data_IF_579771127129
#
_entry.id   IF_579771127129
#
_cell.length_a   1.000
_cell.length_b   1.000
_cell.length_c   1.000
_cell.angle_alpha   90.00
_cell.angle_beta   90.00
_cell.angle_gamma   90.00
#
_symmetry.space_group_name_H-M   'P 1'
#
loop_
_entity.id
_entity.type
_entity.pdbx_description
1 polymer ?
#
# COMPACT_ATOMS: atom_id res chain seq x y z
N UNK A 1 8.96 -5.25 15.67
CA UNK A 1 9.36 -3.47 15.60
C UNK A 1 7.64 -2.73 14.96
N UNK A 2 7.03 -2.43 15.64
CA UNK A 2 5.96 -1.52 14.77
C UNK A 2 6.27 -0.09 14.08
N UNK A 3 6.25 -0.11 13.16
CA UNK A 3 6.97 1.55 12.90
C UNK A 3 6.47 2.53 13.77
N UNK A 4 6.50 3.63 13.91
CA UNK A 4 5.84 4.93 14.45
C UNK A 4 5.40 6.17 12.93
N UNK A 5 4.98 6.99 13.26
CA UNK A 5 4.92 8.45 12.50
C UNK A 5 5.90 8.78 12.25
N UNK A 6 6.64 9.51 13.44
CA UNK A 6 7.76 9.90 13.46
C UNK A 6 9.47 9.04 12.76
N UNK A 7 9.07 7.39 12.72
CA UNK A 7 10.53 7.10 12.06
C UNK A 7 10.94 7.72 10.50
N UNK A 8 11.79 7.39 10.49
CA UNK A 8 12.76 7.49 9.18
C UNK A 8 12.30 6.42 7.93
N UNK A 9 12.16 5.15 8.37
CA UNK A 9 11.53 4.10 7.70
C UNK A 9 10.87 3.53 8.35
N UNK A 10 9.15 3.42 7.30
CA UNK A 10 8.53 2.68 7.82
C UNK A 10 8.48 1.27 7.15
N UNK A 11 8.12 0.18 7.77
CA UNK A 11 8.19 -0.95 7.53
C UNK A 11 6.78 -1.51 8.26
N UNK A 12 5.83 -1.83 6.87
CA UNK A 12 4.59 -2.00 7.23
C UNK A 12 4.22 -3.74 7.06
N UNK A 13 5.68 -4.66 7.22
CA UNK A 13 5.47 -5.93 6.94
C UNK A 13 4.47 -6.80 7.99
N UNK A 14 4.34 -6.27 9.01
CA UNK A 14 3.70 -6.95 10.08
C UNK A 14 2.20 -6.51 9.78
N UNK A 15 1.84 -5.58 9.07
CA UNK A 15 0.50 -5.52 8.94
C UNK A 15 0.27 -6.56 7.35
N UNK A 16 0.66 -7.16 6.38
CA UNK A 16 0.50 -7.53 5.23
C UNK A 16 0.65 -9.58 5.61
N UNK A 17 -0.58 -10.08 5.93
CA UNK A 17 -0.87 -11.29 5.46
C UNK A 17 -0.87 -11.88 4.29
N UNK A 18 0.41 -11.34 3.72
CA UNK A 18 0.85 -12.20 2.29
C UNK A 18 2.31 -13.16 2.75
N UNK A 19 2.19 -14.15 2.53
CA UNK A 19 3.68 -14.74 2.36
C UNK A 19 4.89 -14.32 1.86
N UNK A 20 4.44 -13.87 0.67
CA UNK A 20 5.56 -13.83 -0.75
C UNK A 20 5.69 -12.48 -0.93
N UNK A 21 4.66 -11.32 0.31
CA UNK A 21 5.24 -9.86 0.11
C UNK A 21 6.66 -9.31 0.19
N UNK A 22 7.37 -9.03 -0.80
CA UNK A 22 8.59 -8.70 -0.62
C UNK A 22 8.67 -7.30 0.11
N UNK A 23 9.62 -7.25 1.07
CA UNK A 23 9.93 -6.07 2.08
C UNK A 23 9.67 -4.99 1.23
N UNK A 24 10.67 -4.78 0.12
CA UNK A 24 10.81 -3.55 -0.71
C UNK A 24 9.62 -2.83 -0.99
N UNK A 25 8.58 -3.35 -1.07
CA UNK A 25 7.12 -2.98 -1.39
C UNK A 25 5.97 -2.76 -0.57
N UNK A 26 6.32 -3.05 0.86
CA UNK A 26 6.00 -2.80 2.30
C UNK A 26 6.44 -1.86 2.90
N UNK A 27 7.75 -1.07 2.44
CA UNK A 27 8.75 -0.26 3.24
C UNK A 27 9.11 0.96 2.47
N UNK A 28 8.84 2.47 3.12
CA UNK A 28 8.76 3.45 2.91
C UNK A 28 10.20 3.97 3.60
N UNK A 29 11.29 4.71 2.85
CA UNK A 29 12.51 5.50 3.48
C UNK A 29 12.06 7.05 3.71
N UNK A 30 11.80 7.45 4.07
CA UNK A 30 11.41 8.52 4.17
C UNK A 30 12.88 9.42 4.12
N UNK A 31 14.23 9.22 4.91
CA UNK A 31 15.34 9.61 5.16
C UNK A 31 16.24 9.60 3.79
N UNK A 32 15.63 9.18 2.39
CA UNK A 32 16.38 9.67 1.45
C UNK A 32 15.70 10.28 0.46
N UNK A 33 14.37 11.35 0.93
CA UNK A 33 14.11 12.28 0.27
C UNK A 33 14.59 13.25 1.18
N UNK A 34 15.41 14.15 0.27
CA UNK A 34 15.96 15.36 0.50
C UNK A 34 15.56 16.20 0.43
N UNK A 35 14.25 16.83 0.55
CA UNK A 35 13.75 18.09 0.79
C UNK A 35 12.61 17.36 1.97
N UNK A 36 12.71 18.27 2.78
CA UNK A 36 12.19 17.65 4.30
C UNK A 36 10.46 18.10 4.00
N UNK A 37 10.09 19.48 3.42
CA UNK A 37 8.92 19.27 3.66
C UNK A 37 8.28 18.73 2.55
N UNK A 38 9.05 18.14 1.41
CA UNK A 38 8.34 16.99 0.66
C UNK A 38 8.12 15.38 1.12
N UNK A 39 9.03 15.13 2.21
CA UNK A 39 9.17 13.94 3.21
C UNK A 39 7.99 14.10 4.53
N UNK A 40 7.89 15.17 4.73
CA UNK A 40 7.04 15.44 5.63
C UNK A 40 5.41 15.31 4.99
N UNK A 41 4.95 15.87 4.15
CA UNK A 41 3.85 15.88 3.21
C UNK A 41 3.94 14.72 2.74
N UNK A 42 4.49 13.85 2.33
CA UNK A 42 4.60 12.48 2.22
C UNK A 42 3.88 11.50 3.14
N UNK A 43 4.65 11.91 4.37
CA UNK A 43 4.48 11.25 5.89
C UNK A 43 2.76 11.27 5.73
N UNK A 44 2.13 12.73 5.86
CA UNK A 44 1.29 12.64 6.67
C UNK A 44 -0.02 12.12 5.49
N UNK A 45 0.22 12.00 3.72
CA UNK A 45 -0.62 11.66 3.25
C UNK A 45 -0.64 9.70 3.10
N UNK A 46 0.40 9.64 3.30
CA UNK A 46 0.48 7.99 3.91
C UNK A 46 -0.10 7.61 4.76
N UNK A 47 0.40 8.35 6.26
CA UNK A 47 -0.82 7.97 7.29
C UNK A 47 -2.23 8.33 7.40
N UNK A 48 -2.72 9.39 6.29
CA UNK A 48 -3.83 9.49 6.18
C UNK A 48 -4.63 8.28 5.67
N UNK A 49 -4.13 8.24 4.67
CA UNK A 49 -4.46 6.88 3.93
C UNK A 49 -4.40 5.78 4.12
N UNK A 50 -3.65 5.26 5.62
CA UNK A 50 -3.66 4.25 5.70
C UNK A 50 -4.80 3.86 6.84
N UNK A 51 -5.20 5.14 7.67
CA UNK A 51 -5.85 5.15 8.48
C UNK A 51 -7.47 5.88 8.18
N UNK A 52 -8.08 6.54 7.12
CA UNK A 52 -9.07 7.32 6.75
C UNK A 52 -10.09 6.35 4.87
N UNK A 53 -10.80 6.05 5.80
CA UNK A 53 -11.62 5.54 4.40
C UNK A 53 -12.32 7.19 3.64
N UNK A 54 -12.24 6.63 2.70
CA UNK A 54 -12.44 8.17 1.59
C UNK A 54 -13.70 8.09 0.94
N UNK A 55 -14.31 9.05 0.59
CA UNK A 55 -15.74 9.09 -0.18
C UNK A 55 -15.46 8.05 -1.42
N UNK A 56 -17.10 7.21 -1.30
CA UNK A 56 -17.56 6.91 -2.78
C UNK A 56 -17.00 5.16 -2.46
N UNK A 57 -17.13 4.75 -1.60
CA UNK A 57 -16.71 3.23 -1.19
C UNK A 57 -15.03 2.99 -1.43
N UNK A 58 -14.07 4.13 -1.18
CA UNK A 58 -12.40 3.87 -0.80
C UNK A 58 -12.37 3.27 -0.05
N UNK A 59 -12.02 2.02 -0.04
CA UNK A 59 -10.98 1.61 1.40
C UNK A 59 -9.57 1.85 1.59
N UNK A 60 -9.33 2.39 3.13
CA UNK A 60 -8.07 2.17 3.15
C UNK A 60 -6.60 1.72 2.75
N UNK A 61 -6.29 2.69 2.37
CA UNK A 61 -4.61 1.57 1.89
C UNK A 61 -4.54 0.99 2.32
N UNK A 62 -4.32 -0.45 2.06
CA UNK A 62 -3.37 -1.26 2.49
C UNK A 62 -1.71 -1.47 2.47
N UNK A 63 -1.58 -1.76 3.62
CA UNK A 63 0.08 -1.77 3.67
C UNK A 63 0.90 -2.42 2.44
N UNK A 64 0.35 -3.29 1.98
CA UNK A 64 0.92 -3.84 0.45
C UNK A 64 0.82 -2.58 -0.59
N UNK A 65 0.34 -1.84 -0.79
CA UNK A 65 -0.27 -0.72 -1.53
C UNK A 65 0.77 1.11 -1.23
N UNK A 66 1.52 0.71 -0.15
CA UNK A 66 2.16 2.01 0.32
C UNK A 66 3.05 2.37 -0.59
N UNK A 67 4.23 1.36 -1.14
CA UNK A 67 5.19 1.87 -2.15
C UNK A 67 4.83 2.67 -3.69
N UNK A 68 3.63 1.80 -3.96
CA UNK A 68 3.32 2.29 -4.95
C UNK A 68 2.44 4.20 -4.95
N UNK A 69 1.74 3.93 -4.12
CA UNK A 69 1.30 5.20 -3.21
C UNK A 69 2.34 6.68 -3.39
N UNK A 70 3.58 6.28 -2.49
CA UNK A 70 4.10 6.54 -1.99
C UNK A 70 4.87 6.98 -3.51
N UNK A 71 5.32 6.39 -4.23
CA UNK A 71 5.94 6.78 -5.96
C UNK A 71 4.90 7.75 -7.12
N UNK A 72 3.62 7.36 -6.63
CA UNK A 72 2.57 8.48 -7.23
C UNK A 72 2.38 10.00 -6.81
N UNK A 73 2.89 9.23 -5.40
CA UNK A 73 2.56 11.00 -4.82
C UNK A 73 3.62 12.17 -4.62
N UNK A 74 4.93 11.29 -4.53
CA UNK A 74 6.31 12.09 -5.42
C UNK A 74 6.39 12.37 -6.67
N UNK A 75 5.83 11.71 -7.13
CA UNK A 75 5.66 12.39 -9.07
C UNK A 75 5.09 13.56 -9.34
N UNK A 76 4.45 13.58 -8.08
CA UNK A 76 3.35 15.02 -8.48
C UNK A 76 4.20 15.95 -7.49
N UNK A 77 4.45 15.55 -6.29
CA UNK A 77 5.53 16.75 -5.39
C UNK A 77 6.57 17.09 -6.25
N UNK A 78 7.52 16.35 -6.77
CA UNK A 78 8.84 16.75 -7.71
C UNK A 78 7.92 17.70 -8.90
N UNK A 79 7.06 17.38 -9.50
CA UNK A 79 6.37 17.96 -10.72
C UNK A 79 6.20 19.38 -10.04
N UNK A 80 5.43 20.12 -8.90
CA UNK A 80 4.78 20.89 -8.38
C UNK A 80 6.72 21.65 -7.64
N UNK A 81 7.52 21.38 -7.13
CA UNK A 81 8.68 22.08 -7.23
C UNK A 81 9.26 22.16 -8.22
N UNK A 82 9.22 21.28 -9.54
CA UNK A 82 9.61 21.91 -10.36
C UNK A 82 9.41 22.96 -11.23
N UNK A 83 7.83 23.12 -11.16
CA UNK A 83 6.87 24.09 -11.60
C UNK A 83 7.20 25.24 -10.86
N UNK A 84 7.26 25.32 -9.38
CA UNK A 84 7.43 26.36 -8.38
C UNK A 84 8.83 26.90 -8.11
N UNK A 85 9.55 26.44 -8.24
CA UNK A 85 11.10 26.25 -8.21
C UNK A 85 11.38 25.84 -6.87
N UNK A 86 10.15 25.65 -5.79
CA UNK A 86 9.89 25.06 -4.13
C UNK A 86 9.17 24.20 -4.26
N UNK A 87 8.87 23.45 -3.33
CA UNK A 87 7.83 22.30 -2.91
C UNK A 87 6.83 23.75 -2.22
N UNK A 88 5.56 23.98 -2.16
CA UNK A 88 4.59 24.35 -2.01
C UNK A 88 3.23 24.19 -2.23
N UNK A 89 2.36 23.21 -1.58
CA UNK A 89 1.36 22.78 -1.89
C UNK A 89 0.00 23.79 -1.64
N UNK A 90 0.50 25.40 -0.87
CA UNK A 90 -0.73 25.75 -0.56
C UNK A 90 -0.79 26.73 -2.12
N UNK A 91 0.34 27.14 -2.73
CA UNK A 91 0.39 27.67 -4.39
C UNK A 91 0.15 26.55 -5.13
N UNK A 92 -0.54 25.43 -5.42
CA UNK A 92 -1.45 24.84 -6.32
C UNK A 92 -2.63 25.24 -6.55
N UNK A 93 -2.61 25.43 -7.87
CA UNK A 93 -4.27 25.69 -8.15
C UNK A 93 -4.46 25.11 -9.27
N UNK A 94 -5.86 25.56 -9.69
CA UNK A 94 -6.61 24.49 -11.13
C UNK A 94 -5.43 25.01 -12.14
N UNK A 95 -4.78 25.70 -12.53
CA UNK A 95 -4.00 26.04 -13.22
C UNK A 95 -2.29 24.88 -13.61
N UNK A 96 -1.63 24.83 -12.06
CA UNK A 96 -1.01 23.93 -11.73
C UNK A 96 -1.45 22.25 -12.14
N UNK A 97 -2.50 22.40 -11.56
CA UNK A 97 -3.34 20.71 -11.62
C UNK A 97 -3.40 20.52 -13.30
N UNK A 98 -3.91 21.59 -14.27
CA UNK A 98 -4.37 21.61 -15.33
C UNK A 98 -2.82 20.91 -16.10
N UNK A 99 -1.48 21.44 -15.92
CA UNK A 99 -0.95 21.79 -16.70
C UNK A 99 0.54 19.92 -15.95
N UNK A 100 -0.31 19.55 -14.79
CA UNK A 100 -0.06 18.01 -14.37
C UNK A 100 -0.33 17.42 -14.90
N UNK A 101 -1.81 17.11 -15.52
CA UNK A 101 -2.47 16.77 -16.25
C UNK A 101 -2.33 16.05 -17.98
N UNK A 102 -1.88 17.67 -18.15
CA UNK A 102 -1.01 17.77 -19.50
C UNK A 102 0.36 16.50 -19.64
N UNK A 103 1.41 17.20 -18.93
CA UNK A 103 2.80 16.36 -18.84
C UNK A 103 2.38 15.06 -19.13
N UNK A 104 1.60 14.41 -18.41
CA UNK A 104 1.14 13.11 -18.32
C UNK A 104 1.11 12.71 -19.55
N UNK A 105 -0.30 13.28 -20.11
CA UNK A 105 -0.76 13.24 -21.60
C UNK A 105 0.71 13.33 -22.72
N UNK A 106 0.92 14.12 -22.58
CA UNK A 106 2.90 14.53 -23.51
C UNK A 106 4.04 13.59 -23.17
N UNK A 107 3.61 13.00 -21.87
CA UNK A 107 4.43 11.94 -21.67
C UNK A 107 4.15 10.45 -21.83
N UNK A 108 3.19 10.66 -22.83
CA UNK A 108 2.51 9.40 -23.31
C UNK A 108 1.61 8.06 -22.65
N UNK A 109 1.70 8.80 -21.56
CA UNK A 109 1.16 7.65 -20.67
C UNK A 109 -0.34 7.08 -21.09
N UNK A 110 -0.49 5.79 -20.90
CA UNK A 110 -1.75 5.35 -21.29
C UNK A 110 -2.92 5.88 -20.37
N UNK A 111 -4.35 6.74 -21.15
CA UNK A 111 -5.08 7.36 -20.15
C UNK A 111 -5.34 6.62 -18.70
N UNK A 112 -5.25 5.30 -18.23
CA UNK A 112 -6.05 4.21 -17.25
C UNK A 112 -4.34 4.57 -15.98
N UNK A 113 -3.14 4.37 -16.37
CA UNK A 113 -1.89 5.05 -16.02
C UNK A 113 -1.50 6.17 -15.46
N UNK A 114 -2.36 7.32 -16.07
CA UNK A 114 -2.54 8.63 -15.83
C UNK A 114 -3.86 9.19 -15.32
N UNK A 115 -5.08 8.34 -15.14
CA UNK A 115 -5.72 8.34 -13.88
C UNK A 115 -5.30 8.25 -12.47
N UNK A 116 -4.50 7.14 -12.79
CA UNK A 116 -4.20 6.57 -11.27
C UNK A 116 -2.67 7.78 -10.76
N UNK A 117 -2.07 8.13 -11.89
CA UNK A 117 -1.24 9.74 -11.41
C UNK A 117 -1.84 10.68 -11.40
N UNK A 118 -3.10 10.75 -11.53
CA UNK A 118 -4.07 12.34 -11.10
C UNK A 118 -4.62 12.11 -9.83
N UNK A 119 -4.97 10.62 -9.50
CA UNK A 119 -5.86 10.54 -8.18
C UNK A 119 -5.28 11.11 -6.67
N UNK A 120 -3.84 11.51 -6.81
CA UNK A 120 -3.40 12.33 -5.97
C UNK A 120 -3.86 13.36 -5.54
N UNK A 121 -3.94 13.98 -6.55
CA UNK A 121 -4.60 15.40 -7.06
C UNK A 121 -5.97 15.35 -6.45
N UNK A 122 -6.42 14.02 -6.57
CA UNK A 122 -7.60 14.67 -5.71
C UNK A 122 -7.77 13.97 -4.61
N UNK A 123 -7.26 13.09 -4.05
CA UNK A 123 -7.42 12.70 -2.20
C UNK A 123 -6.25 13.53 -1.34
N UNK A 124 -5.57 14.26 -2.09
CA UNK A 124 -5.32 15.69 -1.38
C UNK A 124 -6.09 16.64 -0.85
N UNK A 125 -7.15 16.28 -1.72
CA UNK A 125 -8.25 17.51 -1.71
C UNK A 125 -9.20 17.12 -0.59
N UNK A 126 -9.41 15.19 -1.14
CA UNK A 126 -10.69 14.93 -0.17
C UNK A 126 -10.36 14.65 0.97
N UNK A 127 -8.77 14.58 1.32
CA UNK A 127 -8.09 14.18 2.86
C UNK A 127 -8.05 15.61 3.46
N UNK A 128 -8.10 16.61 2.87
CA UNK A 128 -8.23 18.14 3.59
C UNK A 128 -7.93 18.31 4.67
N UNK A 129 -9.17 17.42 5.17
CA UNK A 129 -9.56 17.71 6.84
C UNK A 129 -8.55 16.60 8.02
N UNK A 130 -7.73 15.83 7.57
CA UNK A 130 -6.70 15.13 7.43
C UNK A 130 -5.15 15.06 7.87
N UNK A 131 -5.15 16.31 6.96
CA UNK A 131 -3.74 16.71 6.40
C UNK A 131 -2.93 18.09 6.94
N UNK A 132 -2.22 17.79 8.00
CA UNK A 132 -2.37 19.26 9.03
C UNK A 132 -1.44 20.52 7.96
N UNK A 133 -0.60 19.83 7.15
CA UNK A 133 -0.31 21.19 6.12
C UNK A 133 -0.44 20.52 4.34
N UNK A 134 -0.12 19.26 4.05
CA UNK A 134 -0.15 18.89 2.70
C UNK A 134 -1.21 18.59 2.03
N UNK A 135 -2.59 19.84 1.89
CA UNK A 135 -3.80 20.22 1.68
C UNK A 135 -3.79 20.59 0.52
N UNK A 136 -4.67 20.63 -0.22
CA UNK A 136 -5.14 21.74 -1.81
C UNK A 136 -5.76 22.58 -1.07
N UNK A 137 -5.97 24.50 -1.46
CA UNK A 137 -6.90 24.84 -0.80
C UNK A 137 -7.93 25.19 -1.66
N UNK A 138 -8.47 24.12 -2.95
CA UNK A 138 -9.32 24.06 -3.95
C UNK A 138 -9.51 22.58 -4.40
N UNK A 139 -10.90 22.74 -4.76
CA UNK A 139 -11.61 21.33 -5.31
C UNK A 139 -10.78 21.24 -6.75
N UNK A 140 -10.19 20.56 -7.35
CA UNK A 140 -9.46 19.76 -8.18
C UNK A 140 -10.45 19.17 -9.23
N UNK A 141 -10.93 19.66 -10.88
CA UNK A 141 -11.71 18.97 -11.53
C UNK A 141 -13.24 18.90 -10.69
N UNK A 142 -14.20 20.39 -10.51
CA UNK A 142 -15.62 20.08 -10.03
C UNK A 142 -16.03 18.92 -10.66
N UNK A 143 -16.77 18.06 -10.18
CA UNK A 143 -17.66 16.77 -10.75
C UNK A 143 -16.63 16.01 -11.65
N UNK A 144 -15.64 15.69 -11.41
CA UNK A 144 -14.76 15.09 -13.01
C UNK A 144 -14.31 14.19 -11.73
N UNK A 145 -13.90 12.74 -12.77
CA UNK A 145 -13.34 11.72 -12.02
C UNK A 145 -11.83 11.99 -12.60
N UNK A 146 -10.97 11.15 -11.84
CA UNK A 146 -9.35 10.90 -12.63
C UNK A 146 -9.43 10.77 -13.77
N UNK A 147 -10.13 9.42 -14.03
CA UNK A 147 -10.70 8.86 -15.38
C UNK A 147 -11.09 10.04 -16.47
N UNK A 148 -11.77 10.61 -16.47
CA UNK A 148 -12.31 11.63 -17.22
C UNK A 148 -11.39 12.81 -17.38
N UNK A 149 -11.05 13.52 -16.15
CA UNK A 149 -9.25 14.07 -16.85
C UNK A 149 -8.60 13.64 -17.07
N UNK A 150 -8.27 12.22 -17.39
CA UNK A 150 -7.07 11.74 -18.09
C UNK A 150 -7.71 11.24 -19.45
N UNK A 151 -9.00 11.76 -19.72
CA UNK A 151 -9.76 11.13 -21.28
C UNK A 151 -9.79 9.52 -20.88
N UNK A 152 -9.73 8.81 -20.08
CA UNK A 152 -9.95 7.34 -20.19
C UNK A 152 -11.37 6.91 -20.32
N UNK A 153 -11.29 6.49 -21.43
CA UNK A 153 -13.18 5.99 -21.79
C UNK A 153 -13.18 4.92 -20.72
N UNK A 154 -14.16 4.63 -20.35
CA UNK A 154 -14.71 3.42 -19.51
C UNK A 154 -15.25 2.69 -20.37
N UNK A 155 -14.40 1.47 -20.93
CA UNK A 155 -14.59 0.79 -21.67
C UNK A 155 -15.55 -0.16 -20.85
N UNK A 156 -17.06 -0.67 -20.56
CA UNK A 156 -17.58 -1.52 -20.73
C UNK A 156 -17.33 -2.50 -20.85
N UNK A 157 -16.90 -3.68 -20.81
CA UNK A 157 -16.06 -4.71 -21.90
C UNK A 157 -15.52 -5.81 -20.10
N UNK A 158 -15.69 -7.34 -20.91
CA UNK A 158 -15.34 -8.35 -20.27
C UNK A 158 -13.97 -7.98 -20.39
N UNK A 159 -13.41 -8.69 -18.93
CA UNK A 159 -12.12 -8.61 -18.48
C UNK A 159 -11.06 -9.38 -19.89
N UNK A 160 -9.93 -8.58 -19.78
CA UNK A 160 -8.79 -9.12 -20.97
C UNK A 160 -7.75 -10.24 -20.93
N UNK A 161 -8.34 -10.59 -19.72
CA UNK A 161 -7.67 -11.74 -19.18
C UNK A 161 -8.76 -13.05 -19.87
N UNK A 162 -8.40 -14.13 -20.18
CA UNK A 162 -9.35 -14.55 -21.10
C UNK A 162 -8.96 -15.56 -19.92
N UNK A 163 -10.49 -16.40 -20.21
CA UNK A 163 -10.81 -17.25 -18.69
C UNK A 163 -10.44 -18.50 -18.67
N UNK A 164 -10.13 -18.65 -17.75
CA UNK A 164 -9.82 -20.29 -17.42
C UNK A 164 -11.05 -21.32 -18.16
N UNK A 165 -10.10 -21.82 -19.19
CA UNK A 165 -11.25 -23.35 -19.76
C UNK A 165 -11.64 -23.70 -18.81
N UNK A 166 -12.83 -24.24 -18.79
CA UNK A 166 -13.91 -24.87 -17.93
C UNK A 166 -13.09 -26.29 -18.26
N UNK A 167 -12.36 -26.66 -18.73
CA UNK A 167 -11.77 -28.32 -18.58
C UNK A 167 -10.26 -27.61 -17.72
N UNK A 168 -9.86 -26.92 -17.00
CA UNK A 168 -9.37 -27.02 -16.28
C UNK A 168 -9.74 -26.24 -15.17
N UNK A 169 -10.82 -25.37 -15.36
CA UNK A 169 -11.12 -24.42 -13.70
C UNK A 169 -12.01 -26.17 -13.27
N UNK A 170 -13.02 -26.70 -13.78
CA UNK A 170 -13.83 -27.83 -13.19
C UNK A 170 -13.04 -28.75 -12.75
N UNK A 171 -12.26 -29.58 -12.45
CA UNK A 171 -11.34 -30.44 -12.48
C UNK A 171 -10.65 -30.01 -10.92
N UNK A 172 -10.09 -28.25 -11.27
CA UNK A 172 -9.53 -27.69 -10.38
C UNK A 172 -10.22 -27.77 -8.86
N UNK A 173 -11.84 -26.55 -9.00
CA UNK A 173 -12.37 -26.55 -8.29
C UNK A 173 -12.80 -27.97 -7.51
N UNK A 174 -13.05 -28.98 -8.40
CA UNK A 174 -13.35 -30.44 -7.81
C UNK A 174 -12.55 -31.22 -6.52
N UNK A 175 -11.14 -30.68 -7.02
CA UNK A 175 -10.06 -31.21 -6.38
C UNK A 175 -9.79 -29.93 -4.42
N UNK A 176 -10.40 -28.59 -5.17
CA UNK A 176 -10.12 -27.69 -3.73
C UNK A 176 -11.65 -28.35 -3.04
N UNK A 177 -12.79 -28.46 -3.60
CA UNK A 177 -13.83 -28.86 -2.61
C UNK A 177 -13.30 -30.06 -2.08
N UNK A 178 -12.77 -31.29 -2.59
CA UNK A 178 -12.17 -32.01 -1.74
C UNK A 178 -11.61 -32.20 -0.58
N UNK A 179 -10.41 -30.95 -1.22
CA UNK A 179 -9.51 -30.63 0.07
C UNK A 179 -10.40 -29.96 1.11
N UNK A 180 -10.92 -29.41 0.89
CA UNK A 180 -11.72 -29.11 2.09
C UNK A 180 -12.88 -29.66 3.07
N UNK A 181 -13.65 -30.45 2.58
CA UNK A 181 -14.39 -31.55 2.58
C UNK A 181 -13.52 -32.80 3.05
N UNK A 182 -12.70 -33.47 2.60
CA UNK A 182 -12.57 -34.46 3.21
C UNK A 182 -10.81 -34.24 4.27
N UNK A 183 -10.45 -33.61 3.02
CA UNK A 183 -8.88 -33.00 4.03
C UNK A 183 -8.77 -32.31 4.89
N UNK A 184 -10.02 -31.51 5.20
CA UNK A 184 -9.43 -30.13 6.02
C UNK A 184 -8.89 -30.47 7.55
N UNK A 185 -9.80 -31.57 7.62
CA UNK A 185 -10.05 -32.03 9.31
C UNK A 185 -8.28 -32.48 9.92
N UNK A 186 -7.92 -33.75 9.01
CA UNK A 186 -7.09 -33.95 9.11
C UNK A 186 -5.23 -33.27 8.84
N UNK A 187 -5.52 -32.00 7.88
CA UNK A 187 -4.54 -31.04 7.93
C UNK A 187 -4.71 -30.07 9.15
N UNK A 188 -6.18 -29.73 9.58
CA UNK A 188 -6.15 -29.07 10.69
C UNK A 188 -5.58 -29.88 12.07
N UNK A 189 -5.93 -30.84 12.39
CA UNK A 189 -5.34 -31.92 12.86
C UNK A 189 -4.03 -32.13 13.17
N UNK A 190 -3.18 -32.17 12.10
CA UNK A 190 -1.81 -32.60 12.29
C UNK A 190 -0.94 -30.88 11.82
N UNK A 191 -1.57 -29.78 11.74
CA UNK A 191 -0.49 -28.89 12.18
C UNK A 191 -1.13 -28.61 13.68
N UNK A 192 -1.93 -28.55 14.54
CA UNK A 192 -2.69 -28.32 15.77
C UNK A 192 -1.16 -29.26 16.33
N UNK A 193 -1.23 -30.56 16.29
CA UNK A 193 -0.04 -31.65 16.42
C UNK A 193 1.25 -30.76 16.42
N UNK A 194 1.51 -30.37 15.44
CA UNK A 194 2.82 -29.83 14.90
C UNK A 194 3.14 -28.63 15.94
N UNK A 195 2.17 -27.51 16.34
CA UNK A 195 2.41 -26.94 16.96
C UNK A 195 2.49 -27.21 18.52
N UNK A 196 1.56 -28.30 19.29
CA UNK A 196 1.98 -28.71 20.53
C UNK A 196 3.61 -29.20 20.48
N UNK A 197 4.13 -30.01 19.36
CA UNK A 197 5.41 -30.52 19.34
C UNK A 197 6.59 -29.33 19.29
N UNK A 198 6.57 -27.84 18.66
CA UNK A 198 7.23 -26.86 18.48
C UNK A 198 7.15 -25.84 20.00
N UNK A 199 6.01 -26.07 20.57
CA UNK A 199 5.90 -25.83 22.15
C UNK A 199 6.74 -26.31 23.08
N UNK A 200 6.53 -28.01 22.56
CA UNK A 200 7.20 -28.83 23.78
C UNK A 200 8.54 -28.64 23.70
N UNK A 201 9.12 -28.38 22.42
CA UNK A 201 10.67 -28.28 21.87
C UNK A 201 11.24 -27.13 22.81
N UNK A 202 10.75 -26.24 22.44
CA UNK A 202 11.01 -25.14 22.80
C UNK A 202 10.77 -24.70 24.80
N UNK A 203 10.20 -25.33 25.07
CA UNK A 203 9.97 -25.09 26.83
C UNK A 203 11.54 -26.28 27.38
N UNK A 204 12.19 -27.30 26.58
CA UNK A 204 12.81 -28.05 26.60
C UNK A 204 14.04 -27.02 26.33
N UNK A 205 13.87 -26.81 25.09
CA UNK A 205 15.36 -25.67 25.06
C UNK A 205 15.29 -24.93 26.32
N UNK A 206 14.32 -24.27 26.78
CA UNK A 206 13.95 -23.23 27.31
C UNK A 206 14.89 -23.81 29.01
N UNK A 207 14.34 -25.30 29.29
CA UNK A 207 14.98 -26.14 30.42
C UNK A 207 16.22 -25.72 30.24
N UNK A 208 16.67 -26.39 29.16
CA UNK A 208 18.19 -26.84 29.14
C UNK A 208 18.93 -25.43 29.14
N UNK A 209 19.16 -24.43 28.64
CA UNK A 209 19.29 -22.93 28.77
C UNK A 209 19.17 -22.70 30.12
N UNK A 210 18.58 -22.45 30.95
CA UNK A 210 18.48 -22.65 32.56
C UNK A 210 19.20 -23.58 33.22
N UNK A 211 19.44 -24.46 33.09
CA UNK A 211 20.54 -25.69 33.61
C UNK A 211 21.68 -25.39 33.40
N UNK A 212 21.87 -24.97 32.30
CA UNK A 212 23.58 -24.20 32.11
C UNK A 212 23.79 -23.18 32.48
N UNK A 213 22.90 -21.86 32.92
CA UNK A 213 22.93 -21.03 33.49
C UNK A 213 23.18 -20.98 35.41
N UNK A 214 22.53 -22.18 35.92
CA UNK A 214 22.47 -22.50 37.38
C UNK A 214 23.97 -23.59 37.78
N UNK A 215 24.23 -24.30 36.64
CA UNK A 215 25.62 -24.77 36.94
C UNK A 215 26.78 -23.84 36.64
N UNK A 216 26.78 -22.58 35.92
CA UNK A 216 27.70 -21.78 35.89
C UNK A 216 28.02 -20.69 37.31
N UNK A 217 26.61 -20.55 38.01
CA UNK A 217 26.63 -20.21 39.25
C UNK A 217 27.44 -20.44 40.55
N UNK A 218 27.49 -22.26 39.95
CA UNK A 218 27.80 -23.06 41.16
C UNK A 218 29.57 -23.26 41.35
N UNK A 219 30.08 -23.21 40.17
CA UNK A 219 31.38 -22.68 40.38
C UNK A 219 31.95 -21.61 40.65
#
# INVERSE_FOLDING_TARGET
HISRYGDPVWDLAPGVFRENARRCHVTVHFAVIQDPSIADALRQILHARLNVDLPGHRSRLEPAGVRGEANRTLRFFDFVKAQLGRFDLGRVDQSLADRYARSLRLAGLRPVAAAALLRIVFDLHELRHHLPTARLSFEPWPGRSPFSVAGAKYVAGENRTPRIPEAIITPLLAWSLRYVTCYAGDILAARAELDRLEARRDRLVAAEAGLDHADRRSR
#
